data_IF_739637131332
#
_entry.id   IF_739637131332
#
_cell.length_a   1.000
_cell.length_b   1.000
_cell.length_c   1.000
_cell.angle_alpha   90.00
_cell.angle_beta   90.00
_cell.angle_gamma   90.00
#
_symmetry.space_group_name_H-M   'P 1'
#
loop_
_entity.id
_entity.type
_entity.pdbx_description
1 polymer ?
#
# COMPACT_ATOMS: atom_id res chain seq x y z
N UNK A 1 16.75 -4.44 -10.62
CA UNK A 1 16.57 -3.40 -10.22
C UNK A 1 17.19 -2.15 -10.64
N UNK A 2 18.82 -2.94 -10.79
CA UNK A 2 19.17 -2.49 -11.81
C UNK A 2 18.91 -1.97 -13.38
N UNK A 3 18.75 -3.12 -14.12
CA UNK A 3 17.67 -3.03 -15.15
C UNK A 3 16.72 -1.52 -15.38
N UNK A 4 16.01 -1.16 -14.20
CA UNK A 4 14.49 -0.77 -13.98
C UNK A 4 15.48 0.51 -13.62
N UNK A 5 16.81 1.11 -13.11
CA UNK A 5 17.63 2.08 -13.25
C UNK A 5 17.85 2.57 -14.25
N UNK A 6 18.78 1.79 -14.94
CA UNK A 6 19.13 1.94 -16.61
C UNK A 6 17.86 2.11 -17.56
N UNK A 7 16.75 1.71 -17.28
CA UNK A 7 15.69 2.00 -17.79
C UNK A 7 15.25 3.51 -17.84
N UNK A 8 15.25 3.57 -16.96
CA UNK A 8 14.81 5.18 -16.01
C UNK A 8 15.63 6.34 -16.13
N UNK A 9 17.24 5.88 -17.16
CA UNK A 9 17.52 6.78 -17.96
C UNK A 9 19.05 6.95 -16.14
N UNK A 10 18.95 6.52 -15.31
CA UNK A 10 20.01 6.61 -14.36
C UNK A 10 21.24 5.84 -14.60
N UNK A 11 22.05 5.85 -13.71
CA UNK A 11 23.48 5.06 -14.03
C UNK A 11 23.89 4.23 -12.61
N UNK A 12 24.31 2.63 -12.78
CA UNK A 12 24.55 1.98 -11.68
C UNK A 12 26.15 2.33 -11.67
N UNK A 13 26.29 2.64 -9.99
CA UNK A 13 27.63 2.80 -9.85
C UNK A 13 28.36 2.31 -8.49
N UNK A 14 28.97 2.75 -8.09
CA UNK A 14 29.48 2.47 -6.93
C UNK A 14 29.46 3.33 -5.75
N UNK A 15 28.89 2.51 -4.34
CA UNK A 15 28.06 3.54 -3.37
C UNK A 15 29.07 4.80 -3.31
N UNK A 16 30.52 4.88 -3.36
CA UNK A 16 31.46 5.93 -3.10
C UNK A 16 30.75 7.17 -4.23
N UNK A 17 30.69 6.67 -5.69
CA UNK A 17 30.53 7.49 -6.80
C UNK A 17 29.05 7.82 -6.69
N UNK A 18 27.96 7.44 -5.91
CA UNK A 18 27.21 7.33 -5.89
C UNK A 18 26.29 9.08 -5.28
N UNK A 19 25.43 9.69 -5.95
CA UNK A 19 24.62 10.34 -5.14
C UNK A 19 22.92 10.42 -4.82
N UNK A 20 22.32 9.35 -5.48
CA UNK A 20 21.54 8.48 -5.15
C UNK A 20 21.38 7.29 -4.84
N UNK A 21 20.97 6.60 -3.28
CA UNK A 21 20.70 5.22 -3.11
C UNK A 21 19.07 4.61 -2.79
N UNK A 22 19.22 3.65 -3.93
CA UNK A 22 17.81 2.57 -3.68
C UNK A 22 17.97 1.46 -2.54
N UNK A 23 17.50 1.83 -1.44
CA UNK A 23 17.44 0.77 -0.30
C UNK A 23 16.51 -0.42 -0.71
N UNK A 24 16.82 -2.07 -0.63
CA UNK A 24 15.86 -2.81 -1.53
C UNK A 24 15.66 -4.00 0.03
N UNK A 25 16.52 -3.52 1.19
CA UNK A 25 16.29 -4.11 1.90
C UNK A 25 15.13 -3.98 3.25
N UNK A 26 14.23 -4.57 3.36
CA UNK A 26 12.91 -3.56 3.97
C UNK A 26 13.01 -4.61 5.18
N UNK A 27 14.35 -4.75 5.63
CA UNK A 27 14.32 -5.71 7.15
C UNK A 27 15.52 -5.47 7.89
N UNK A 28 15.96 -4.06 7.18
CA UNK A 28 17.64 -3.94 7.82
C UNK A 28 17.74 -2.47 7.82
N UNK A 29 17.15 -1.82 8.66
CA UNK A 29 17.32 -0.35 8.66
C UNK A 29 18.58 -0.20 9.29
N UNK A 30 19.86 -0.99 10.14
CA UNK A 30 20.50 -0.88 10.78
C UNK A 30 21.57 -0.47 9.60
N UNK A 31 21.66 -1.19 8.88
CA UNK A 31 22.71 -1.42 7.38
C UNK A 31 21.99 -0.35 6.80
N UNK A 32 21.61 0.53 6.69
CA UNK A 32 21.21 1.72 6.37
C UNK A 32 21.48 2.74 6.66
N UNK A 33 21.17 2.73 8.01
CA UNK A 33 22.08 3.54 8.67
C UNK A 33 23.27 3.87 8.58
N UNK A 34 24.21 2.75 8.99
CA UNK A 34 25.32 2.79 8.55
C UNK A 34 26.06 3.26 7.34
N UNK A 35 25.19 2.56 6.30
CA UNK A 35 25.65 3.32 4.84
C UNK A 35 25.31 5.04 5.05
N UNK A 36 24.20 5.17 5.46
CA UNK A 36 23.81 7.19 5.45
C UNK A 36 25.07 7.63 5.95
N UNK A 37 25.07 7.65 7.31
CA UNK A 37 26.04 7.48 8.11
C UNK A 37 27.01 8.03 7.51
N UNK A 38 28.12 6.44 6.71
CA UNK A 38 29.45 6.86 5.90
C UNK A 38 29.40 7.58 4.64
N UNK A 39 27.98 7.55 4.07
CA UNK A 39 27.91 8.26 2.84
C UNK A 39 27.08 9.77 2.85
N UNK A 40 27.79 10.65 3.63
CA UNK A 40 27.24 12.16 3.39
C UNK A 40 27.14 12.65 1.99
N UNK A 41 27.70 12.21 1.22
CA UNK A 41 27.18 12.37 0.08
C UNK A 41 25.93 11.97 -0.71
N UNK A 42 25.42 11.31 -0.67
CA UNK A 42 24.24 10.89 -1.05
C UNK A 42 22.76 11.68 -0.83
N UNK A 43 22.73 12.65 -2.00
CA UNK A 43 21.60 13.29 -1.92
C UNK A 43 19.99 12.95 -1.82
N UNK A 44 19.66 11.47 -1.77
CA UNK A 44 19.10 10.81 -2.07
C UNK A 44 18.81 9.67 -1.71
N UNK A 45 17.35 9.22 -0.72
CA UNK A 45 17.46 7.77 -0.48
C UNK A 45 15.78 7.75 -1.08
N UNK A 46 16.19 6.42 -1.46
CA UNK A 46 14.49 5.65 -2.19
C UNK A 46 14.60 4.73 -1.28
N UNK A 47 12.86 4.28 -1.10
CA UNK A 47 12.53 3.19 0.00
C UNK A 47 11.41 2.68 -1.11
N UNK A 48 11.99 1.51 -1.70
CA UNK A 48 10.86 1.13 -2.63
C UNK A 48 9.90 0.16 -2.06
N UNK A 49 9.26 0.66 -0.82
CA UNK A 49 8.08 0.00 -0.22
C UNK A 49 7.33 1.53 -0.06
N UNK A 50 5.85 1.08 0.80
CA UNK A 50 4.69 1.64 1.07
C UNK A 50 5.17 2.29 2.07
N UNK A 51 5.58 1.05 3.52
CA UNK A 51 5.38 1.12 4.58
C UNK A 51 7.00 1.43 4.93
N UNK A 52 7.37 2.84 5.35
CA UNK A 52 8.51 2.91 6.10
C UNK A 52 8.57 3.01 7.41
N UNK A 53 7.77 2.55 8.44
CA UNK A 53 7.59 3.11 9.76
C UNK A 53 8.91 2.99 10.54
N UNK A 54 9.58 1.22 10.15
CA UNK A 54 11.07 1.31 10.54
C UNK A 54 12.27 2.04 10.14
N UNK A 55 12.14 2.37 9.53
CA UNK A 55 13.24 3.84 8.53
C UNK A 55 12.88 5.01 9.19
N UNK A 56 11.68 5.44 9.69
CA UNK A 56 11.21 6.90 9.82
C UNK A 56 12.41 7.58 10.93
N UNK A 57 13.17 6.91 11.97
CA UNK A 57 13.96 7.35 12.79
C UNK A 57 15.28 8.03 12.00
N UNK A 58 15.08 7.46 10.69
CA UNK A 58 16.52 7.81 9.77
C UNK A 58 16.63 8.97 8.92
N UNK A 59 14.75 9.02 8.38
CA UNK A 59 14.58 10.39 7.71
C UNK A 59 15.14 11.79 8.68
N UNK A 60 15.67 12.30 7.47
CA UNK A 60 16.05 13.51 8.03
C UNK A 60 16.03 15.00 7.26
N UNK A 61 16.28 16.24 7.16
CA UNK A 61 16.45 17.12 6.10
C UNK A 61 17.44 17.53 5.19
N UNK A 62 18.82 16.85 5.77
CA UNK A 62 20.29 16.76 4.91
C UNK A 62 19.61 16.11 3.79
N UNK A 63 19.15 15.07 3.24
CA UNK A 63 18.67 14.60 1.81
C UNK A 63 17.39 14.26 1.79
N UNK A 64 16.97 14.31 0.54
CA UNK A 64 16.08 14.13 -0.26
C UNK A 64 15.37 12.02 -0.04
N UNK A 65 14.18 12.14 0.74
CA UNK A 65 13.48 10.77 1.26
C UNK A 65 12.50 10.71 0.12
N UNK A 66 12.29 9.55 -0.37
CA UNK A 66 11.24 9.15 -1.20
C UNK A 66 10.54 7.69 -0.86
N UNK A 67 9.48 7.39 -0.78
CA UNK A 67 8.95 6.18 -1.10
C UNK A 67 7.96 5.48 -1.95
N UNK A 68 7.67 4.43 -1.88
CA UNK A 68 6.49 3.77 -3.40
C UNK A 68 4.86 3.99 -2.39
N UNK A 69 4.60 4.91 -2.33
CA UNK A 69 3.62 5.41 -1.59
C UNK A 69 2.61 5.04 -2.80
N UNK A 70 1.30 5.02 -2.55
CA UNK A 70 0.31 4.55 -3.70
C UNK A 70 0.49 3.69 -5.08
N UNK A 71 1.95 2.90 -5.18
CA UNK A 71 1.87 2.39 -6.12
C UNK A 71 0.99 0.97 -5.91
N UNK A 72 1.16 0.82 -4.95
CA UNK A 72 0.33 -0.95 -4.47
C UNK A 72 -1.05 -0.68 -3.94
N UNK A 73 -1.88 0.61 -4.41
CA UNK A 73 -2.46 1.07 -3.99
C UNK A 73 -3.96 0.14 -5.27
N UNK A 74 -3.81 -0.04 -6.28
CA UNK A 74 -4.50 -0.84 -6.99
C UNK A 74 -4.79 -2.21 -6.48
N UNK A 75 -3.81 -3.34 -6.71
CA UNK A 75 -3.48 -4.38 -6.20
C UNK A 75 -4.02 -4.90 -4.65
N UNK A 76 -3.94 -3.75 -3.87
CA UNK A 76 -4.07 -4.14 -2.58
C UNK A 76 -5.31 -4.15 -2.09
N UNK A 77 -6.49 -2.77 -2.96
CA UNK A 77 -8.03 -3.15 -2.71
C UNK A 77 -8.57 -4.37 -3.86
N UNK A 78 -7.92 -4.61 -4.67
CA UNK A 78 -8.50 -5.22 -5.60
C UNK A 78 -8.89 -6.92 -4.57
N UNK A 79 -7.39 -6.79 -3.50
CA UNK A 79 -7.40 -8.18 -2.84
C UNK A 79 -7.91 -8.01 -1.89
N UNK A 80 -8.32 -7.15 -1.21
CA UNK A 80 -9.57 -6.37 0.23
C UNK A 80 -10.52 -6.96 -0.53
N UNK A 81 -11.08 -6.49 -2.00
CA UNK A 81 -12.73 -6.47 -2.56
C UNK A 81 -12.39 -8.03 -2.61
N UNK A 82 -11.54 -8.66 -3.34
CA UNK A 82 -11.71 -10.01 -3.33
C UNK A 82 -12.09 -11.00 -1.87
N UNK A 83 -11.42 -10.31 -0.92
CA UNK A 83 -11.31 -11.47 0.53
C UNK A 83 -12.67 -11.00 1.35
N UNK A 84 -13.43 -9.78 1.17
CA UNK A 84 -14.63 -9.50 1.45
C UNK A 84 -15.63 -10.29 0.72
N UNK A 85 -15.43 -10.37 -0.99
CA UNK A 85 -16.38 -11.16 -1.39
C UNK A 85 -16.37 -12.89 -1.09
N UNK A 86 -15.04 -13.48 -1.09
CA UNK A 86 -14.98 -14.39 -0.65
C UNK A 86 -15.20 -14.93 1.10
N UNK A 87 -15.27 -14.05 1.85
CA UNK A 87 -15.62 -14.37 3.03
C UNK A 87 -17.05 -13.99 3.40
N UNK A 88 -17.86 -13.04 2.68
CA UNK A 88 -19.55 -12.72 2.42
C UNK A 88 -19.98 -13.92 2.09
N UNK A 89 -19.17 -14.43 0.80
CA UNK A 89 -20.06 -15.64 0.24
C UNK A 89 -19.68 -16.69 0.40
N UNK A 90 -19.41 -16.93 1.51
CA UNK A 90 -18.78 -18.55 2.30
C UNK A 90 -17.60 -19.10 0.97
N UNK A 91 -16.81 -18.47 0.38
CA UNK A 91 -16.44 -19.11 -0.83
C UNK A 91 -15.19 -20.69 -0.18
N UNK A 92 -14.62 -20.30 1.24
CA UNK A 92 -13.83 -20.71 1.75
C UNK A 92 -14.20 -21.83 2.44
N UNK A 93 -15.97 -22.17 3.02
CA UNK A 93 -16.60 -22.55 3.20
C UNK A 93 -16.82 -23.91 2.31
N UNK A 94 -17.24 -23.26 1.35
CA UNK A 94 -18.00 -24.20 -0.22
C UNK A 94 -16.94 -24.72 -0.80
N UNK A 95 -15.57 -24.18 -0.69
CA UNK A 95 -14.27 -24.91 -1.74
C UNK A 95 -13.95 -26.11 -0.91
N UNK A 96 -14.52 -26.26 0.33
CA UNK A 96 -14.15 -27.64 1.10
C UNK A 96 -15.50 -28.78 1.76
N UNK A 97 -16.71 -28.30 0.97
CA UNK A 97 -17.59 -29.48 0.97
C UNK A 97 -17.69 -30.81 -0.08
N UNK A 98 -18.10 -31.35 -0.01
CA UNK A 98 -18.31 -32.82 -0.94
C UNK A 98 -19.56 -33.01 -1.00
N UNK A 99 -20.35 -32.34 -0.44
CA UNK A 99 -21.98 -32.04 -0.82
C UNK A 99 -22.54 -31.08 -0.72
N UNK A 100 -23.81 -31.25 -1.52
CA UNK A 100 -24.66 -29.82 -1.58
C UNK A 100 -25.23 -29.54 -0.22
N UNK A 101 -24.81 -28.17 0.54
CA UNK A 101 -25.26 -28.00 1.76
C UNK A 101 -26.28 -27.00 1.97
N UNK A 102 -26.82 -26.06 2.91
CA UNK A 102 -27.41 -25.34 2.90
C UNK A 102 -27.20 -23.81 2.91
N UNK A 103 -27.96 -22.72 1.99
CA UNK A 103 -26.81 -22.11 1.44
C UNK A 103 -26.55 -20.95 2.92
N UNK A 104 -25.27 -20.27 2.83
CA UNK A 104 -24.21 -19.65 3.51
C UNK A 104 -24.05 -18.18 2.92
N UNK A 105 -24.22 -17.43 3.24
CA UNK A 105 -23.65 -16.27 3.17
C UNK A 105 -23.98 -14.75 2.88
N UNK A 106 -24.17 -13.32 2.85
CA UNK A 106 -24.23 -12.04 2.47
C UNK A 106 -24.11 -11.88 1.27
N UNK A 107 -25.14 -10.48 0.93
CA UNK A 107 -24.32 -10.07 -0.45
C UNK A 107 -23.66 -8.66 0.17
N UNK A 108 -22.91 -8.40 -0.88
CA UNK A 108 -21.79 -6.89 -0.87
C UNK A 108 -22.80 -5.80 -1.34
N UNK A 109 -23.77 -6.62 -2.27
CA UNK A 109 -24.82 -5.49 -3.19
C UNK A 109 -25.21 -4.99 -1.95
N UNK A 110 -25.32 -3.70 -2.17
CA UNK A 110 -25.89 -2.43 -1.22
C UNK A 110 -25.89 -2.48 0.38
N UNK A 111 -24.27 -3.02 0.12
CA UNK A 111 -24.35 -3.08 1.57
C UNK A 111 -23.36 -2.11 2.23
N UNK A 112 -23.76 -1.89 3.79
CA UNK A 112 -22.97 -0.68 4.43
C UNK A 112 -21.09 -1.30 4.63
N UNK A 113 -20.34 -0.33 4.07
CA UNK A 113 -18.73 -0.98 4.20
C UNK A 113 -18.05 0.17 5.08
N UNK A 114 -17.54 -0.05 6.17
CA UNK A 114 -17.16 1.05 6.73
C UNK A 114 -15.11 0.42 6.77
N UNK A 115 -14.71 1.71 6.33
CA UNK A 115 -13.22 1.67 5.78
C UNK A 115 -12.60 2.79 6.99
N UNK A 116 -10.87 2.13 7.74
CA UNK A 116 -10.42 2.93 8.85
C UNK A 116 -9.30 3.01 7.56
N UNK A 117 -9.08 4.25 7.94
CA UNK A 117 -7.76 5.29 7.03
C UNK A 117 -8.53 5.38 5.62
N UNK A 118 -7.90 6.68 5.02
CA UNK A 118 -8.57 7.50 3.78
C UNK A 118 -7.33 7.92 2.85
N UNK A 119 -6.63 6.50 2.84
CA UNK A 119 -5.01 6.71 2.18
C UNK A 119 -5.49 6.46 0.31
N UNK A 120 -4.52 5.47 0.08
CA UNK A 120 -4.63 5.52 -1.84
C UNK A 120 -5.18 4.37 -1.47
N UNK A 121 -5.18 3.43 -0.76
CA UNK A 121 -5.86 2.26 -1.09
C UNK A 121 -6.71 2.45 -0.69
N UNK A 122 -7.88 3.18 0.13
CA UNK A 122 -8.97 3.50 0.25
C UNK A 122 -9.49 4.38 -0.88
N UNK A 123 -9.08 5.08 -1.58
CA UNK A 123 -9.59 5.46 -3.04
C UNK A 123 -9.65 4.80 -3.96
N UNK A 124 -8.94 3.56 -3.65
CA UNK A 124 -8.80 2.79 -4.70
C UNK A 124 -9.83 1.70 -4.56
N UNK A 125 -9.98 1.68 -3.38
CA UNK A 125 -11.28 0.40 -2.91
C UNK A 125 -12.53 0.76 -3.17
N UNK A 126 -12.56 2.62 -2.78
CA UNK A 126 -14.09 2.85 -3.04
C UNK A 126 -14.66 2.48 -4.50
N UNK A 127 -13.35 3.16 -5.47
CA UNK A 127 -13.74 3.28 -7.04
C UNK A 127 -14.21 1.68 -6.93
N UNK A 128 -13.50 0.97 -6.59
CA UNK A 128 -13.94 -1.04 -7.09
C UNK A 128 -15.36 -1.08 -6.53
N UNK A 129 -16.01 -0.20 -5.20
CA UNK A 129 -17.32 -0.71 -4.42
C UNK A 129 -18.39 -0.15 -5.20
N UNK A 130 -17.97 1.49 -5.99
CA UNK A 130 -18.72 1.94 -6.69
C UNK A 130 -20.13 0.88 -7.43
N UNK A 131 -19.63 -0.38 -8.17
CA UNK A 131 -20.64 -0.95 -9.05
C UNK A 131 -21.47 -1.88 -7.94
N UNK A 132 -21.17 -1.93 -6.85
CA UNK A 132 -21.83 -2.80 -5.79
C UNK A 132 -22.83 -2.04 -4.86
N UNK A 133 -23.28 -0.83 -5.32
CA UNK A 133 -24.00 0.30 -4.64
C UNK A 133 -24.14 0.28 -3.32
N UNK A 134 -22.51 -0.30 -2.72
CA UNK A 134 -22.48 -0.10 -1.55
C UNK A 134 -22.67 1.43 -0.91
N UNK A 135 -22.68 1.70 0.48
CA UNK A 135 -22.84 2.54 1.70
C UNK A 135 -21.45 2.57 2.17
N UNK A 136 -20.54 3.62 1.43
CA UNK A 136 -19.33 3.40 1.91
C UNK A 136 -19.12 4.85 2.95
N UNK A 137 -18.33 4.53 4.50
CA UNK A 137 -18.46 5.30 4.75
C UNK A 137 -16.64 5.49 5.84
N UNK A 138 -16.28 6.30 5.70
CA UNK A 138 -14.64 6.32 5.85
C UNK A 138 -14.00 6.77 7.17
N UNK A 139 -13.24 6.25 7.95
CA UNK A 139 -13.16 6.44 9.51
C UNK A 139 -11.40 7.24 9.30
N UNK A 140 -11.44 8.49 9.86
CA UNK A 140 -9.90 9.42 9.89
C UNK A 140 -9.35 10.02 10.40
N UNK A 141 -8.41 10.39 10.69
CA UNK A 141 -7.69 10.88 11.94
C UNK A 141 -8.58 12.52 11.56
N UNK A 142 -8.39 12.86 10.28
CA UNK A 142 -8.27 14.29 9.71
C UNK A 142 -9.47 14.22 8.14
N UNK A 143 -10.63 14.78 8.75
CA UNK A 143 -11.55 14.68 8.03
C UNK A 143 -11.52 15.69 6.77
N UNK A 144 -11.52 14.90 5.73
CA UNK A 144 -11.69 15.36 4.41
C UNK A 144 -12.84 14.62 3.48
N UNK A 145 -13.25 15.50 2.18
CA UNK A 145 -14.00 15.01 1.30
C UNK A 145 -13.69 13.79 0.51
N UNK A 146 -13.96 12.98 0.55
CA UNK A 146 -13.81 11.51 -0.79
C UNK A 146 -14.77 10.79 -1.71
N UNK A 147 -14.68 11.38 -3.11
CA UNK A 147 -15.63 11.07 -4.22
C UNK A 147 -16.18 9.39 -3.90
N UNK A 148 -17.25 9.26 -3.69
CA UNK A 148 -17.79 7.67 -3.31
C UNK A 148 -17.91 7.49 -1.94
N UNK A 149 -17.87 8.15 -0.88
CA UNK A 149 -18.36 8.34 0.61
C UNK A 149 -19.66 8.92 0.75
N UNK A 150 -20.15 8.54 1.80
CA UNK A 150 -21.36 8.50 2.14
C UNK A 150 -21.40 9.08 3.31
N UNK A 151 -20.01 8.77 3.87
CA UNK A 151 -19.83 9.64 5.54
C UNK A 151 -18.42 9.79 6.04
N UNK A 152 -17.87 11.10 6.52
CA UNK A 152 -16.31 10.68 6.87
C UNK A 152 -16.53 10.98 8.27
N UNK A 153 -15.79 10.52 9.15
CA UNK A 153 -15.75 10.50 10.89
C UNK A 153 -14.24 10.18 11.21
#
# INVERSE_FOLDING_TARGET
>A
MADAVTAGGGHVVSLEDAEGLIWAAPRDPDSLERVVEDNRQLAWVQLPFAGIEQFAHLVDDDRRWTCAKGVYAGPVAELALSLALAGMRGVGHYARQQSWGRPLGANLLGANVTILGGGGITESLIRLLVPFDCRVTVVRNRVQEMEGVDGSR
#
